data_IF_469463149961
#
_entry.id   IF_469463149961
#
_cell.length_a   1.000
_cell.length_b   1.000
_cell.length_c   1.000
_cell.angle_alpha   90.00
_cell.angle_beta   90.00
_cell.angle_gamma   90.00
#
_symmetry.space_group_name_H-M   'P 1'
#
loop_
_entity.id
_entity.type
_entity.pdbx_description
1 polymer ?
#
# COMPACT_ATOMS: atom_id res chain seq x y z
N UNK A 1 -43.55 -24.00 18.45
CA UNK A 1 -43.48 -22.38 18.06
C UNK A 1 -42.40 -22.38 18.38
N UNK A 2 -40.80 -21.81 18.51
CA UNK A 2 -39.44 -21.64 19.21
C UNK A 2 -39.10 -20.45 18.82
N UNK A 3 -39.27 -19.56 19.99
CA UNK A 3 -38.73 -18.26 19.93
C UNK A 3 -37.37 -18.26 20.09
N UNK A 4 -36.55 -17.58 18.21
CA UNK A 4 -35.25 -17.80 17.90
C UNK A 4 -34.89 -16.53 18.84
N UNK A 5 -34.02 -15.87 19.18
CA UNK A 5 -33.62 -15.03 20.14
C UNK A 5 -32.88 -14.05 19.02
N UNK A 6 -33.34 -12.83 18.83
CA UNK A 6 -32.55 -12.06 17.89
C UNK A 6 -31.02 -11.58 18.44
N UNK A 7 -30.33 -12.03 17.58
CA UNK A 7 -28.47 -12.43 17.61
C UNK A 7 -28.45 -10.55 17.42
N UNK A 8 -28.61 -10.12 17.96
CA UNK A 8 -28.34 -8.38 17.66
C UNK A 8 -26.29 -8.62 17.63
N UNK A 9 -25.64 -8.74 16.56
CA UNK A 9 -24.56 -8.50 16.24
C UNK A 9 -23.74 -6.97 16.88
N UNK A 10 -22.93 -7.36 18.32
CA UNK A 10 -22.56 -6.24 18.57
C UNK A 10 -22.35 -5.15 17.77
N UNK A 11 -22.91 -4.33 17.94
CA UNK A 11 -22.04 -2.70 16.47
C UNK A 11 -20.97 -2.86 16.87
N UNK A 12 -20.09 -2.76 16.12
CA UNK A 12 -18.86 -2.22 16.16
C UNK A 12 -18.75 -0.72 17.08
N UNK A 13 -17.95 -0.19 17.50
CA UNK A 13 -17.52 0.75 17.69
C UNK A 13 -17.37 1.73 16.43
N UNK A 14 -17.69 2.65 15.87
CA UNK A 14 -17.24 3.63 14.49
C UNK A 14 -16.52 3.66 14.66
N UNK A 15 -15.96 2.92 13.35
CA UNK A 15 -14.56 2.52 12.67
C UNK A 15 -13.27 3.61 12.81
N UNK A 16 -12.58 3.99 13.84
CA UNK A 16 -11.37 4.63 13.79
C UNK A 16 -11.27 5.16 12.24
N UNK A 17 -11.75 6.27 12.08
CA UNK A 17 -11.36 6.73 10.56
C UNK A 17 -9.71 6.86 10.15
N UNK A 18 -9.58 6.62 10.99
CA UNK A 18 -7.40 6.94 11.46
C UNK A 18 -6.62 5.89 11.37
N UNK A 19 -7.18 4.94 11.25
CA UNK A 19 -6.28 3.58 11.55
C UNK A 19 -4.58 3.59 10.83
N UNK A 20 -3.82 3.50 11.03
CA UNK A 20 -2.64 3.25 10.42
C UNK A 20 -2.29 1.83 9.84
N UNK A 21 -2.58 0.88 10.53
CA UNK A 21 -2.62 -0.36 10.25
C UNK A 21 -3.59 -1.10 10.81
N UNK A 22 -3.87 -2.20 10.14
CA UNK A 22 -5.09 -3.16 10.46
C UNK A 22 -4.56 -4.59 10.27
N UNK A 23 -4.01 -5.47 11.22
CA UNK A 23 -3.77 -6.68 11.07
C UNK A 23 -5.25 -7.94 10.42
N UNK A 24 -4.62 -8.34 9.58
CA UNK A 24 -5.48 -9.35 8.90
C UNK A 24 -4.82 -11.24 9.14
N UNK A 25 -5.50 -11.94 9.08
CA UNK A 25 -5.04 -13.17 8.19
C UNK A 25 -3.72 -13.24 7.44
N UNK A 26 -4.12 -12.44 6.47
CA UNK A 26 -2.47 -12.26 5.37
C UNK A 26 -1.68 -11.84 5.29
N UNK A 27 -1.51 -10.83 7.00
CA UNK A 27 -0.42 -10.03 6.81
C UNK A 27 -1.18 -8.23 7.64
N UNK A 28 -0.35 -6.92 6.94
CA UNK A 28 -1.18 -5.71 7.51
C UNK A 28 -1.36 -5.24 6.21
N UNK A 29 -2.28 -4.33 6.55
CA UNK A 29 -2.89 -3.31 5.90
C UNK A 29 -2.52 -1.75 6.43
N UNK A 30 -1.61 -0.76 5.44
CA UNK A 30 -1.40 0.18 5.78
C UNK A 30 -1.94 1.55 5.05
N UNK A 31 -2.40 2.13 6.24
CA UNK A 31 -3.00 3.32 5.11
C UNK A 31 -2.85 4.53 5.54
N UNK A 32 -2.47 5.37 4.54
CA UNK A 32 -2.11 7.22 4.49
C UNK A 32 -2.66 7.97 3.72
N UNK A 33 -3.32 8.69 4.93
CA UNK A 33 -4.10 10.20 4.76
C UNK A 33 -3.62 10.94 3.70
N UNK A 34 -3.03 11.45 2.96
CA UNK A 34 -2.71 12.78 2.26
C UNK A 34 -3.82 13.93 2.77
N UNK A 35 -3.59 14.84 2.53
CA UNK A 35 -3.85 16.26 2.93
C UNK A 35 -4.74 16.75 1.86
N UNK A 36 -4.42 16.33 0.44
CA UNK A 36 -5.44 15.98 -0.86
C UNK A 36 -6.56 15.63 -0.61
N UNK A 37 -6.62 14.71 0.44
CA UNK A 37 -7.89 13.69 0.24
C UNK A 37 -7.50 12.53 -0.48
N UNK A 38 -8.32 11.20 -0.08
CA UNK A 38 -8.58 9.71 -0.56
C UNK A 38 -7.43 9.45 0.32
N UNK A 39 -7.12 8.00 0.09
CA UNK A 39 -6.25 6.98 1.32
C UNK A 39 -5.24 6.11 -0.05
N UNK A 40 -4.51 6.68 0.63
CA UNK A 40 -3.15 5.50 0.23
C UNK A 40 -3.17 3.85 0.89
N UNK A 41 -3.21 2.83 0.38
CA UNK A 41 -3.47 1.49 0.43
C UNK A 41 -2.31 0.59 0.39
N UNK A 42 -1.30 0.04 1.49
CA UNK A 42 -0.85 -1.26 0.92
C UNK A 42 -1.04 -2.08 1.67
N UNK A 43 -0.68 -3.56 0.98
CA UNK A 43 -0.55 -5.04 1.76
C UNK A 43 0.93 -4.76 1.89
N UNK A 44 1.02 -4.25 3.30
CA UNK A 44 2.40 -4.30 3.72
C UNK A 44 3.24 -5.81 3.95
N UNK A 45 4.31 -6.17 3.60
CA UNK A 45 4.87 -7.08 3.81
C UNK A 45 6.14 -6.65 4.89
N UNK A 46 7.15 -7.94 5.47
CA UNK A 46 8.16 -7.35 6.32
C UNK A 46 9.03 -6.34 6.08
N UNK A 47 9.20 -6.17 5.43
CA UNK A 47 10.13 -5.38 4.52
C UNK A 47 9.09 -4.06 4.47
N UNK A 48 8.15 -4.05 3.91
CA UNK A 48 7.74 -2.85 4.24
C UNK A 48 7.34 -1.69 5.82
N UNK A 49 6.97 -2.74 6.20
CA UNK A 49 7.13 -2.49 7.85
C UNK A 49 8.71 -2.51 8.39
N UNK A 50 9.40 -2.25 7.97
CA UNK A 50 10.66 -2.35 8.61
C UNK A 50 11.01 -0.66 7.72
N UNK A 51 11.01 -0.62 6.40
CA UNK A 51 10.87 0.48 5.81
C UNK A 51 10.01 1.80 6.22
N UNK A 52 8.74 1.31 6.76
CA UNK A 52 7.98 2.60 6.92
C UNK A 52 8.32 2.89 8.57
N UNK A 53 8.93 2.37 9.16
CA UNK A 53 9.34 2.09 10.74
C UNK A 53 8.18 1.99 11.65
N UNK A 54 6.94 0.75 11.41
CA UNK A 54 5.82 0.40 11.83
C UNK A 54 5.91 -0.74 12.17
N UNK A 55 5.55 -0.41 13.64
CA UNK A 55 5.56 -1.81 14.56
C UNK A 55 4.25 -3.30 14.04
N UNK A 56 5.59 -3.98 14.32
CA UNK A 56 5.06 -5.58 13.99
C UNK A 56 3.87 -6.53 14.62
N UNK A 57 3.69 -5.57 15.84
CA UNK A 57 3.04 -6.38 17.15
C UNK A 57 1.53 -5.65 17.47
N UNK A 58 1.56 -4.46 17.00
CA UNK A 58 0.34 -3.66 17.32
C UNK A 58 0.08 -2.82 16.31
N UNK A 59 -1.29 -2.04 16.35
CA UNK A 59 -1.88 -1.36 15.68
C UNK A 59 -1.40 0.01 16.18
N UNK A 60 -0.66 0.73 15.06
CA UNK A 60 -0.40 2.55 14.86
C UNK A 60 -1.68 3.22 14.07
N UNK A 61 -2.08 4.62 14.92
CA UNK A 61 -2.93 5.36 14.58
C UNK A 61 -2.28 6.42 13.61
N UNK A 62 -3.15 7.05 12.70
CA UNK A 62 -2.43 8.24 11.84
C UNK A 62 -1.71 9.37 13.12
N UNK A 63 -0.93 9.65 12.26
CA UNK A 63 -0.46 11.38 13.19
C UNK A 63 -2.06 11.88 12.85
N UNK A 64 -2.03 13.07 13.86
CA UNK A 64 -3.10 14.24 13.80
C UNK A 64 -2.54 15.36 13.59
N UNK A 65 -1.26 15.29 13.31
CA UNK A 65 -0.74 16.29 11.95
C UNK A 65 -0.66 16.28 10.80
N UNK A 66 -1.06 17.33 9.71
CA UNK A 66 -1.49 17.12 8.46
C UNK A 66 0.10 17.11 7.56
N UNK A 67 0.82 17.74 8.37
CA UNK A 67 2.14 17.73 7.78
C UNK A 67 3.39 15.99 8.07
N UNK A 68 3.06 15.65 8.96
CA UNK A 68 3.89 14.52 9.16
C UNK A 68 2.75 13.61 8.89
N UNK A 69 1.52 13.42 8.22
CA UNK A 69 0.90 12.44 8.00
C UNK A 69 1.14 12.69 6.37
N UNK A 70 1.74 13.79 5.75
CA UNK A 70 2.20 13.70 4.45
C UNK A 70 3.23 13.11 4.38
N UNK A 71 4.17 13.58 5.21
CA UNK A 71 5.34 13.04 5.21
C UNK A 71 5.45 11.45 5.46
N UNK A 72 4.71 10.70 6.17
CA UNK A 72 4.68 9.26 6.38
C UNK A 72 3.73 9.02 4.91
N UNK A 73 2.64 9.64 4.07
CA UNK A 73 2.22 9.19 2.94
C UNK A 73 3.01 9.11 1.73
N UNK A 74 4.35 10.11 1.77
CA UNK A 74 5.53 10.30 0.88
C UNK A 74 6.65 8.69 0.72
N UNK A 75 6.41 8.80 2.36
CA UNK A 75 7.12 7.23 2.48
C UNK A 75 6.61 6.10 2.22
N UNK A 76 5.17 6.21 2.24
CA UNK A 76 4.15 4.76 1.94
C UNK A 76 4.05 4.67 0.30
N UNK A 77 4.30 5.76 -0.15
CA UNK A 77 4.14 5.97 -1.98
C UNK A 77 5.25 4.67 -2.20
N UNK A 78 6.91 4.91 -1.60
CA UNK A 78 7.87 4.40 -1.70
C UNK A 78 7.71 3.26 -1.23
N UNK A 79 6.53 2.44 -0.98
CA UNK A 79 6.28 0.88 -1.23
C UNK A 79 5.49 0.64 -2.07
N UNK A 80 5.08 1.31 -3.07
CA UNK A 80 4.09 0.96 -4.16
C UNK A 80 2.88 1.06 -3.29
N UNK A 81 2.21 1.66 -2.44
CA UNK A 81 0.72 2.12 -2.26
C UNK A 81 0.08 2.35 -2.70
N UNK A 82 -0.87 2.38 -2.89
CA UNK A 82 -1.96 2.25 -4.42
C UNK A 82 -3.00 3.77 -4.04
N UNK A 83 -3.47 4.74 -4.56
CA UNK A 83 -4.26 5.56 -3.68
C UNK A 83 -5.24 5.25 -4.75
N UNK A 84 -6.63 5.50 -3.35
CA UNK A 84 -8.11 5.07 -3.63
C UNK A 84 -8.68 6.44 -3.22
N UNK A 85 -9.80 6.54 -4.08
CA UNK A 85 -10.76 8.01 -3.58
C UNK A 85 -11.59 7.95 -1.82
N UNK A 86 -11.84 6.43 -1.56
CA UNK A 86 -11.71 6.35 -0.41
C UNK A 86 -11.12 5.00 -0.11
N UNK A 87 -11.49 4.43 1.56
CA UNK A 87 -11.19 2.60 1.59
C UNK A 87 -12.65 2.12 1.22
N UNK A 88 -13.54 2.49 1.40
CA UNK A 88 -14.66 2.09 0.58
C UNK A 88 -14.80 1.76 -0.45
N UNK A 89 -14.19 2.49 -1.06
CA UNK A 89 -14.25 2.22 -2.84
C UNK A 89 -13.01 1.44 -3.25
N UNK A 90 -12.03 1.08 -1.99
CA UNK A 90 -11.49 -0.16 -2.24
C UNK A 90 -11.81 -1.35 -1.67
N UNK A 91 -12.66 -1.14 -0.98
CA UNK A 91 -13.53 -2.38 -0.46
C UNK A 91 -14.19 -3.13 -1.55
N UNK A 92 -14.93 -1.75 -1.88
CA UNK A 92 -15.73 -2.58 -3.50
C UNK A 92 -14.98 -3.24 -4.33
N UNK A 93 -14.02 -2.61 -4.57
CA UNK A 93 -13.23 -3.41 -5.57
C UNK A 93 -13.22 -4.99 -4.87
N UNK A 94 -12.83 -4.80 -3.97
CA UNK A 94 -12.14 -6.33 -2.82
C UNK A 94 -13.29 -7.10 -2.99
N UNK A 95 -14.26 -6.76 -2.93
CA UNK A 95 -15.59 -7.53 -2.80
C UNK A 95 -16.35 -7.73 -4.61
N UNK A 96 -15.53 -7.23 -5.66
CA UNK A 96 -15.75 -7.66 -6.89
C UNK A 96 -17.50 -6.66 -7.10
N UNK A 97 -17.69 -5.59 -6.08
CA UNK A 97 -18.72 -4.77 -6.38
C UNK A 97 -18.23 -3.51 -7.42
N UNK A 98 -17.01 -3.27 -7.84
CA UNK A 98 -16.43 -2.51 -9.11
C UNK A 98 -15.69 -3.26 -9.56
N UNK A 99 -15.61 -3.01 -11.04
CA UNK A 99 -14.19 -3.34 -11.44
C UNK A 99 -12.92 -2.17 -11.42
N UNK A 100 -11.78 -2.64 -10.98
CA UNK A 100 -10.54 -1.91 -10.67
C UNK A 100 -10.57 -0.96 -12.18
N UNK A 101 -9.90 0.59 -11.85
CA UNK A 101 -9.56 1.00 -12.62
C UNK A 101 -7.89 0.49 -13.66
N UNK A 102 -7.73 0.64 -14.97
CA UNK A 102 -6.33 0.21 -15.49
C UNK A 102 -5.10 1.13 -14.16
N UNK A 103 -5.04 2.28 -13.82
CA UNK A 103 -4.32 2.49 -12.83
C UNK A 103 -4.34 2.20 -11.43
N UNK A 104 -5.89 1.67 -10.65
CA UNK A 104 -5.73 0.74 -9.96
C UNK A 104 -5.23 -0.41 -9.61
N UNK A 105 -5.20 -0.94 -10.93
CA UNK A 105 -5.00 -2.18 -11.17
C UNK A 105 -2.93 -2.49 -11.66
N UNK A 106 -2.58 -1.55 -11.70
CA UNK A 106 -0.93 -1.38 -12.06
C UNK A 106 -0.24 -1.70 -10.64
N UNK A 107 0.41 -2.10 -10.68
CA UNK A 107 1.47 -2.90 -9.39
C UNK A 107 2.66 -1.98 -9.49
N UNK A 108 3.49 -1.60 -8.61
CA UNK A 108 4.80 -1.34 -8.65
C UNK A 108 5.64 -1.39 -7.55
N UNK A 109 6.58 -1.93 -7.67
CA UNK A 109 7.24 -2.12 -6.31
C UNK A 109 8.73 -1.43 -6.78
N UNK A 110 8.90 -0.95 -5.54
CA UNK A 110 10.40 -0.15 -5.42
C UNK A 110 11.21 -0.81 -4.95
N UNK A 111 12.64 -0.80 -5.30
CA UNK A 111 14.27 -1.37 -4.27
C UNK A 111 14.82 0.15 -4.33
N UNK A 112 15.19 0.05 -3.18
CA UNK A 112 15.77 1.15 -2.43
C UNK A 112 17.19 1.08 -2.26
N UNK A 113 18.49 1.10 -2.92
CA UNK A 113 20.34 0.74 -2.65
C UNK A 113 20.48 1.14 -1.53
N UNK A 114 21.31 0.43 -1.24
CA UNK A 114 21.57 0.77 0.63
C UNK A 114 22.90 1.98 0.14
N UNK A 115 22.92 1.55 -1.26
CA UNK A 115 23.82 3.32 -1.02
C UNK A 115 23.55 4.47 -1.63
N UNK A 116 22.02 4.38 -1.57
CA UNK A 116 20.89 5.44 -1.52
C UNK A 116 21.04 6.36 -3.02
N UNK A 117 21.55 5.56 -4.13
CA UNK A 117 21.61 6.11 -5.58
C UNK A 117 20.94 5.56 -6.21
N UNK A 118 19.85 6.26 -6.62
CA UNK A 118 18.81 5.60 -7.73
C UNK A 118 17.46 4.47 -6.98
N UNK A 119 16.87 4.55 -7.74
CA UNK A 119 15.97 3.00 -7.53
C UNK A 119 15.84 2.46 -8.37
N UNK A 120 15.32 0.73 -7.88
CA UNK A 120 14.68 -0.44 -8.90
C UNK A 120 13.42 0.09 -8.94
N UNK A 121 12.76 -0.35 -10.04
CA UNK A 121 11.62 0.10 -10.03
C UNK A 121 10.66 -1.08 -10.99
N UNK A 122 9.97 -1.82 -10.33
CA UNK A 122 9.29 -2.89 -11.12
C UNK A 122 7.80 -2.78 -11.48
N UNK A 123 7.17 -2.82 -12.57
CA UNK A 123 5.88 -2.63 -13.15
C UNK A 123 5.21 -3.88 -14.04
N UNK A 124 4.10 -4.09 -13.22
CA UNK A 124 2.93 -5.34 -13.93
C UNK A 124 1.44 -3.99 -14.56
N UNK A 125 0.97 -4.73 -15.38
CA UNK A 125 -0.35 -3.74 -15.61
C UNK A 125 -1.30 -4.11 -14.33
N UNK A 126 -1.56 -5.66 -14.32
CA UNK A 126 -2.39 -6.05 -13.21
C UNK A 126 -1.70 -6.88 -12.70
N UNK A 127 -2.20 -7.61 -11.94
CA UNK A 127 -2.05 -8.96 -10.75
C UNK A 127 -1.80 -10.08 -11.61
N UNK A 128 -3.14 -10.41 -12.58
CA UNK A 128 -3.15 -10.79 -13.85
C UNK A 128 -1.72 -11.39 -14.04
N UNK A 129 -0.74 -10.74 -14.49
CA UNK A 129 0.50 -10.52 -15.23
C UNK A 129 2.01 -11.03 -14.39
N UNK A 130 1.35 -11.23 -12.99
CA UNK A 130 2.35 -11.72 -12.28
C UNK A 130 2.99 -12.93 -11.99
N UNK A 131 4.34 -13.33 -12.21
CA UNK A 131 4.87 -14.31 -12.12
C UNK A 131 4.18 -15.07 -11.23
N UNK A 132 4.11 -17.03 -11.17
CA UNK A 132 3.65 -17.31 -10.46
C UNK A 132 4.33 -17.64 -8.95
N UNK A 133 5.13 -17.62 -9.02
CA UNK A 133 6.53 -17.58 -8.06
C UNK A 133 6.55 -16.19 -7.65
N UNK A 134 5.85 -15.12 -7.73
CA UNK A 134 5.79 -13.63 -7.35
C UNK A 134 6.01 -13.37 -5.90
N UNK A 135 5.43 -14.37 -5.12
CA UNK A 135 5.23 -14.33 -3.68
C UNK A 135 6.69 -14.52 -2.86
N UNK A 136 7.94 -15.01 -4.00
CA UNK A 136 9.08 -14.63 -3.32
C UNK A 136 9.68 -13.71 -3.02
N UNK A 137 9.04 -12.39 -3.66
CA UNK A 137 9.41 -11.02 -3.01
C UNK A 137 9.01 -10.86 -1.54
N UNK A 138 8.18 -11.28 -0.82
CA UNK A 138 7.62 -11.25 0.54
C UNK A 138 8.55 -12.19 1.13
N UNK A 139 9.53 -12.68 0.81
CA UNK A 139 10.49 -13.44 1.48
C UNK A 139 11.70 -13.02 1.64
N UNK A 140 12.12 -11.78 0.96
CA UNK A 140 13.16 -10.79 0.77
C UNK A 140 13.34 -10.15 2.35
N UNK A 141 14.84 -10.64 3.18
CA UNK A 141 14.86 -10.23 4.56
C UNK A 141 15.31 -8.40 4.36
N UNK A 142 15.88 -8.11 3.41
CA UNK A 142 16.79 -6.71 3.34
C UNK A 142 16.28 -6.21 1.83
N UNK A 143 16.53 -4.84 1.27
CA UNK A 143 16.37 -4.58 0.12
C UNK A 143 17.55 -4.80 -0.56
N UNK A 144 18.05 -5.27 -0.52
CA UNK A 144 19.35 -6.02 -1.38
C UNK A 144 18.73 -6.97 -2.04
N UNK A 145 18.56 -8.38 -1.15
CA UNK A 145 17.92 -9.09 -1.80
C UNK A 145 16.63 -8.88 -2.54
N UNK A 146 15.37 -7.98 -1.97
CA UNK A 146 14.76 -7.30 -2.66
C UNK A 146 15.15 -6.98 -4.41
N UNK A 147 16.10 -6.55 -4.22
CA UNK A 147 16.66 -5.49 -5.29
C UNK A 147 16.99 -6.99 -6.42
N UNK A 148 17.45 -7.90 -5.80
CA UNK A 148 17.89 -9.45 -6.35
C UNK A 148 16.82 -10.14 -7.31
N UNK A 149 15.70 -10.26 -5.97
CA UNK A 149 14.20 -10.63 -6.68
C UNK A 149 13.53 -10.20 -7.59
N UNK A 150 13.36 -8.29 -7.29
CA UNK A 150 13.18 -7.76 -8.47
C UNK A 150 13.64 -7.89 -10.29
N UNK A 151 15.15 -7.96 -10.39
CA UNK A 151 15.73 -7.99 -11.14
C UNK A 151 15.25 -9.59 -12.39
N UNK A 152 15.29 -10.73 -11.38
CA UNK A 152 14.58 -11.68 -12.02
C UNK A 152 13.38 -11.51 -12.98
N UNK A 153 12.46 -10.26 -12.14
CA UNK A 153 11.25 -10.02 -12.29
C UNK A 153 11.25 -9.29 -13.81
N UNK A 154 11.99 -8.68 -14.12
CA UNK A 154 12.57 -7.60 -14.89
C UNK A 154 12.30 -5.63 -14.60
N UNK A 155 12.85 -5.99 -12.77
CA UNK A 155 12.96 -4.56 -13.19
C UNK A 155 13.45 -3.62 -13.61
N UNK A 156 13.61 -2.68 -13.47
CA UNK A 156 14.65 -1.37 -14.33
C UNK A 156 15.14 -0.24 -13.20
N UNK A 157 16.46 -0.14 -13.50
CA UNK A 157 16.97 0.90 -12.66
C UNK A 157 16.97 1.81 -13.55
N UNK A 158 16.92 3.07 -12.10
CA UNK A 158 16.17 4.57 -12.55
C UNK A 158 17.22 5.15 -11.72
N UNK A 159 18.44 5.58 -11.67
CA UNK A 159 19.53 6.88 -11.36
C UNK A 159 18.70 8.17 -10.78
N UNK A 160 18.08 8.91 -11.75
CA UNK A 160 17.22 10.04 -10.98
C UNK A 160 16.07 9.59 -11.12
N UNK A 161 15.79 9.66 -9.53
CA UNK A 161 14.20 9.23 -9.06
C UNK A 161 13.20 10.30 -9.44
N UNK A 162 13.67 11.63 -9.68
CA UNK A 162 12.78 12.85 -10.26
C UNK A 162 11.70 11.97 -11.41
N UNK A 163 12.35 11.28 -12.35
CA UNK A 163 12.23 10.32 -13.44
C UNK A 163 11.19 9.42 -13.10
N UNK A 164 10.83 8.99 -11.69
CA UNK A 164 10.10 7.60 -11.47
C UNK A 164 8.70 8.30 -11.15
N UNK A 165 7.72 8.72 -12.30
CA UNK A 165 6.43 9.25 -11.81
C UNK A 165 5.75 8.79 -11.32
N UNK A 166 6.26 7.20 -10.52
CA UNK A 166 4.65 6.55 -9.76
C UNK A 166 5.62 7.93 -8.49
N UNK A 167 5.77 8.01 -8.47
CA UNK A 167 6.82 8.58 -6.51
C UNK A 167 6.21 10.40 -7.06
N UNK A 168 5.75 10.48 -8.12
CA UNK A 168 5.03 11.50 -8.59
C UNK A 168 3.50 11.68 -9.08
N UNK A 169 2.77 12.09 -8.08
CA UNK A 169 1.01 12.44 -9.15
C UNK A 169 0.33 11.34 -9.07
N UNK A 170 -1.07 11.96 -8.78
CA UNK A 170 -1.90 12.68 -9.38
C UNK A 170 -3.10 13.70 -8.92
N UNK A 171 -3.28 13.77 -7.73
CA UNK A 171 -4.61 14.19 -7.22
C UNK A 171 -4.68 15.55 -7.17
N UNK A 172 -3.23 16.29 -7.37
CA UNK A 172 -3.28 17.86 -7.23
C UNK A 172 -3.98 18.57 -8.96
N UNK A 173 -3.55 17.37 -9.72
CA UNK A 173 -4.24 17.58 -10.97
C UNK A 173 -6.26 17.82 -11.58
N UNK A 174 -6.59 17.58 -9.91
CA UNK A 174 -7.89 16.65 -10.25
C UNK A 174 -8.59 18.07 -9.41
N UNK A 175 -8.08 19.11 -9.02
CA UNK A 175 -9.05 20.16 -7.94
C UNK A 175 -9.01 21.41 -8.88
N UNK A 176 -9.48 21.44 -10.59
CA UNK A 176 -9.77 22.76 -10.91
C UNK A 176 -10.85 22.25 -11.58
#
# INVERSE_FOLDING_TARGET
>A
MDDQPDCSCPTNPPESTTERTEFGTRGCLVYGYPSAGGVLIKEADLLDMLFLMLPRSHVSLRSPSADEEDRFCNLLRRTGATWWPSREDWVEVQLDGREMTEEEAKMVEFGWPTDGVGVWVLRFASAKQLPRDFGRMRLAMNMEEKIQIMREYGATFVEDITKVEELYVPWEARAT
#
